data_IF_160046813613
#
_entry.id   IF_160046813613
#
_cell.length_a   1.000
_cell.length_b   1.000
_cell.length_c   1.000
_cell.angle_alpha   90.00
_cell.angle_beta   90.00
_cell.angle_gamma   90.00
#
_symmetry.space_group_name_H-M   'P 1'
#
loop_
_entity.id
_entity.type
_entity.pdbx_description
1 polymer ?
#
# COMPACT_ATOMS: atom_id res chain seq x y z
N UNK A 1 -58.95 27.39 -41.93
CA UNK A 1 -58.69 25.44 -41.24
C UNK A 1 -57.04 25.78 -42.14
N UNK A 2 -56.15 25.85 -41.18
CA UNK A 2 -55.05 25.70 -40.94
C UNK A 2 -54.33 24.92 -40.23
N UNK A 3 -53.96 24.05 -40.77
CA UNK A 3 -53.00 22.62 -40.52
C UNK A 3 -51.80 23.60 -39.79
N UNK A 4 -51.36 23.34 -38.56
CA UNK A 4 -49.85 23.21 -38.33
C UNK A 4 -49.37 21.82 -37.86
N UNK A 5 -48.61 21.68 -38.61
CA UNK A 5 -47.66 20.78 -38.58
C UNK A 5 -46.26 21.02 -37.68
N UNK A 6 -46.47 20.48 -36.49
CA UNK A 6 -45.16 20.63 -35.42
C UNK A 6 -43.90 19.55 -35.38
N UNK A 7 -43.02 19.74 -36.35
CA UNK A 7 -41.84 19.44 -36.37
C UNK A 7 -40.99 18.69 -34.76
N UNK A 8 -41.06 17.71 -34.47
CA UNK A 8 -40.33 17.14 -33.56
C UNK A 8 -39.35 17.01 -33.67
N UNK A 9 -38.24 17.95 -33.52
CA UNK A 9 -36.70 17.79 -33.43
C UNK A 9 -36.64 16.98 -32.59
N UNK A 10 -35.96 16.18 -32.60
CA UNK A 10 -35.56 14.82 -31.74
C UNK A 10 -33.90 15.02 -31.52
N UNK A 11 -33.50 15.81 -30.46
CA UNK A 11 -32.14 16.05 -30.07
C UNK A 11 -31.89 14.89 -29.30
N UNK A 12 -30.50 13.80 -30.02
CA UNK A 12 -30.42 12.50 -29.52
C UNK A 12 -29.37 13.36 -28.41
N UNK A 13 -29.60 13.31 -26.77
CA UNK A 13 -28.81 14.08 -25.85
C UNK A 13 -28.22 12.69 -25.71
N UNK A 14 -27.14 12.95 -26.31
CA UNK A 14 -25.63 11.91 -26.48
C UNK A 14 -25.20 11.73 -25.20
N UNK A 15 -25.28 11.35 -24.04
CA UNK A 15 -24.63 11.46 -22.75
C UNK A 15 -23.51 11.44 -22.84
N UNK A 16 -22.81 12.85 -23.00
CA UNK A 16 -21.14 12.83 -22.90
C UNK A 16 -20.65 11.99 -21.47
N UNK A 17 -20.29 10.65 -21.68
CA UNK A 17 -19.39 9.92 -20.54
C UNK A 17 -18.41 10.89 -20.38
N UNK A 18 -18.04 11.18 -18.95
CA UNK A 18 -17.10 12.09 -18.50
C UNK A 18 -16.12 11.47 -18.45
N UNK A 19 -14.92 10.85 -19.61
CA UNK A 19 -13.48 10.31 -19.75
C UNK A 19 -12.71 10.92 -18.57
N UNK A 20 -13.10 10.66 -17.12
CA UNK A 20 -12.27 11.16 -16.41
C UNK A 20 -12.14 9.89 -15.08
N UNK A 21 -11.70 8.77 -15.83
CA UNK A 21 -10.80 7.79 -14.93
C UNK A 21 -9.96 7.96 -14.30
N UNK A 22 -10.02 7.94 -12.83
CA UNK A 22 -8.72 8.17 -12.14
C UNK A 22 -8.61 9.82 -11.47
N UNK A 23 -7.12 10.15 -10.96
CA UNK A 23 -6.88 11.25 -9.88
C UNK A 23 -6.29 12.13 -10.39
N UNK A 24 -6.57 12.94 -11.19
CA UNK A 24 -6.01 14.08 -11.53
C UNK A 24 -4.38 14.38 -10.65
N UNK A 25 -3.34 14.75 -11.24
CA UNK A 25 -2.35 14.71 -10.68
C UNK A 25 -1.72 15.82 -11.45
N UNK A 26 -1.22 16.97 -10.67
CA UNK A 26 -0.08 18.00 -11.25
C UNK A 26 1.24 17.14 -10.42
N UNK A 27 2.38 17.73 -11.58
CA UNK A 27 3.97 17.23 -11.37
C UNK A 27 4.14 18.51 -10.34
N UNK A 28 4.79 18.22 -9.10
CA UNK A 28 5.50 19.21 -8.31
C UNK A 28 6.85 18.84 -8.35
N UNK A 29 7.83 19.98 -8.57
CA UNK A 29 9.08 19.66 -8.61
C UNK A 29 9.60 20.47 -6.76
N UNK A 30 10.16 19.51 -6.40
CA UNK A 30 10.57 19.31 -5.28
C UNK A 30 11.92 19.40 -5.04
N UNK A 31 13.08 19.34 -5.60
CA UNK A 31 14.30 19.66 -6.00
C UNK A 31 14.48 19.60 -7.24
N UNK A 32 15.53 21.02 -7.75
CA UNK A 32 16.25 21.57 -8.90
C UNK A 32 17.28 21.05 -8.69
N UNK A 33 17.84 20.57 -9.80
CA UNK A 33 19.29 20.32 -9.84
C UNK A 33 19.80 20.40 -11.07
N UNK A 34 18.71 21.56 -11.91
CA UNK A 34 19.24 22.04 -13.26
C UNK A 34 19.59 20.82 -14.07
N UNK A 35 18.53 19.88 -14.24
CA UNK A 35 18.92 18.35 -15.33
C UNK A 35 17.61 17.92 -16.03
N UNK A 36 18.15 17.72 -16.83
CA UNK A 36 17.26 17.27 -17.88
C UNK A 36 16.37 16.44 -17.73
N UNK A 37 16.76 15.12 -17.24
CA UNK A 37 16.62 13.69 -16.59
C UNK A 37 15.36 14.61 -15.21
N UNK A 38 14.42 13.64 -14.92
CA UNK A 38 13.81 13.51 -13.68
C UNK A 38 13.86 12.28 -13.00
N UNK A 39 13.68 12.02 -11.51
CA UNK A 39 13.13 11.13 -10.72
C UNK A 39 12.37 11.02 -9.83
N UNK A 40 10.75 10.21 -10.26
CA UNK A 40 9.74 10.20 -9.33
C UNK A 40 9.87 9.71 -8.01
N UNK A 41 9.21 10.70 -7.07
CA UNK A 41 9.03 10.35 -5.67
C UNK A 41 7.41 9.79 -5.66
N UNK A 42 7.16 8.42 -5.30
CA UNK A 42 6.16 8.06 -4.74
C UNK A 42 6.23 7.86 -3.47
N UNK A 43 5.28 8.58 -2.92
CA UNK A 43 5.47 8.28 -1.16
C UNK A 43 4.04 7.18 -0.81
N UNK A 44 4.79 6.39 -0.18
CA UNK A 44 3.42 5.62 0.53
C UNK A 44 3.78 5.87 2.26
N UNK A 45 2.93 6.80 2.82
CA UNK A 45 3.09 6.59 4.23
C UNK A 45 1.18 6.48 5.03
N UNK A 46 2.03 6.11 6.33
CA UNK A 46 0.63 5.75 7.04
C UNK A 46 0.24 4.87 7.13
N UNK A 47 -0.89 4.08 7.09
CA UNK A 47 -1.30 2.81 7.00
C UNK A 47 -2.36 2.85 5.71
N UNK A 48 -1.65 1.36 5.25
CA UNK A 48 -1.52 1.50 3.62
C UNK A 48 -3.29 0.37 3.67
N UNK A 49 -4.51 1.52 2.91
CA UNK A 49 -5.65 1.00 2.77
C UNK A 49 -6.38 1.24 1.34
N UNK A 50 -7.40 0.69 0.91
CA UNK A 50 -8.13 0.95 0.25
C UNK A 50 -9.33 1.78 0.21
N UNK A 51 -9.49 2.20 1.23
CA UNK A 51 -10.53 3.39 1.63
C UNK A 51 -9.84 4.76 0.67
N UNK A 52 -11.22 5.52 0.26
CA UNK A 52 -10.89 6.54 -0.39
C UNK A 52 -10.45 7.43 0.81
N UNK A 53 -9.76 8.48 0.56
CA UNK A 53 -9.23 9.97 1.20
C UNK A 53 -10.13 11.23 0.84
N UNK A 54 -9.99 12.42 1.76
CA UNK A 54 -10.76 13.49 1.50
C UNK A 54 -10.87 13.67 -0.13
N UNK A 55 -9.38 13.25 -0.69
CA UNK A 55 -9.70 13.52 -2.48
C UNK A 55 -10.61 12.47 -3.17
N UNK A 56 -11.28 11.38 -3.01
CA UNK A 56 -12.32 10.51 -3.33
C UNK A 56 -11.07 9.79 -3.95
N UNK A 57 -10.30 9.35 -4.05
CA UNK A 57 -9.24 8.19 -4.24
C UNK A 57 -8.28 7.69 -3.22
N UNK A 58 -8.40 6.42 -3.04
CA UNK A 58 -7.49 5.68 -2.32
C UNK A 58 -5.89 5.79 -2.83
N UNK A 59 -5.38 4.92 -1.41
CA UNK A 59 -3.59 5.20 -1.53
C UNK A 59 -3.08 4.38 -2.32
N UNK A 60 -4.40 3.30 -2.97
CA UNK A 60 -3.35 2.16 -4.15
C UNK A 60 -4.20 3.06 -5.60
N UNK A 61 -4.62 4.01 -5.52
CA UNK A 61 -5.53 4.41 -6.60
C UNK A 61 -4.07 5.35 -7.11
N UNK A 62 -4.03 6.38 -6.67
CA UNK A 62 -2.81 7.05 -6.33
C UNK A 62 -1.53 6.66 -6.93
N UNK A 63 -1.04 5.63 -6.22
CA UNK A 63 0.28 4.82 -6.69
C UNK A 63 -0.22 4.45 -8.06
N UNK A 64 -0.87 3.63 -8.81
CA UNK A 64 -1.21 3.31 -9.92
C UNK A 64 -1.61 3.79 -10.91
N UNK A 65 -2.00 5.85 -10.24
CA UNK A 65 -1.79 6.78 -11.43
C UNK A 65 -0.54 7.25 -11.72
N UNK A 66 0.22 7.34 -10.33
CA UNK A 66 1.56 8.09 -10.77
C UNK A 66 2.77 7.26 -11.30
N UNK A 67 2.81 5.26 -10.85
CA UNK A 67 2.98 4.69 -11.77
C UNK A 67 2.91 5.07 -13.48
N UNK A 68 1.35 5.18 -13.82
CA UNK A 68 1.05 5.40 -15.46
C UNK A 68 1.89 6.99 -15.54
N UNK A 69 2.10 8.13 -14.83
CA UNK A 69 2.47 9.02 -15.49
C UNK A 69 3.74 8.94 -15.80
N UNK A 70 4.38 8.29 -14.71
CA UNK A 70 6.10 7.98 -14.62
C UNK A 70 6.40 7.07 -15.84
N UNK A 71 5.31 6.21 -16.46
CA UNK A 71 5.70 5.09 -17.53
C UNK A 71 5.35 6.32 -18.44
N UNK A 72 4.41 7.16 -18.87
CA UNK A 72 4.32 7.96 -20.11
C UNK A 72 4.99 9.00 -20.27
N UNK A 73 6.17 9.35 -19.14
CA UNK A 73 7.02 11.01 -19.18
C UNK A 73 8.36 9.96 -19.38
N UNK A 74 8.61 10.41 -20.62
CA UNK A 74 10.59 10.09 -21.20
C UNK A 74 11.06 10.52 -20.74
N UNK A 75 11.05 11.75 -19.75
CA UNK A 75 12.29 12.36 -19.00
C UNK A 75 11.95 11.70 -17.86
N UNK A 76 11.35 11.21 -17.01
CA UNK A 76 11.46 10.76 -15.65
C UNK A 76 12.31 9.04 -16.23
N UNK A 77 13.56 8.98 -15.39
CA UNK A 77 14.36 7.90 -15.62
C UNK A 77 14.45 7.08 -14.50
N UNK A 78 13.87 7.02 -13.45
CA UNK A 78 13.44 6.57 -12.20
C UNK A 78 12.56 6.49 -11.45
N UNK A 79 11.94 5.47 -10.59
CA UNK A 79 10.77 5.63 -9.50
C UNK A 79 11.76 5.61 -8.03
N UNK A 80 11.48 6.64 -7.02
CA UNK A 80 11.86 6.29 -5.59
C UNK A 80 10.33 6.20 -5.46
N UNK A 81 10.36 4.77 -4.45
CA UNK A 81 9.07 4.44 -3.63
C UNK A 81 9.51 5.01 -1.89
N UNK A 82 9.18 5.92 -2.19
CA UNK A 82 9.48 6.19 -0.30
C UNK A 82 8.39 5.93 0.43
N UNK A 83 8.55 5.26 1.49
CA UNK A 83 7.74 4.31 2.18
C UNK A 83 8.09 4.84 3.72
N UNK A 84 7.16 5.05 4.32
CA UNK A 84 7.05 5.23 6.01
C UNK A 84 5.39 4.79 6.33
N UNK A 85 5.41 3.29 6.60
CA UNK A 85 4.30 2.75 6.78
C UNK A 85 4.22 1.35 7.73
N UNK A 86 3.38 1.40 8.70
CA UNK A 86 3.51 0.16 9.52
C UNK A 86 2.89 -1.23 8.57
N UNK A 87 2.35 -0.88 7.13
CA UNK A 87 1.44 -1.58 6.85
C UNK A 87 -0.06 -1.39 6.54
N UNK A 88 -0.57 -2.54 6.15
CA UNK A 88 -1.95 -2.18 6.62
C UNK A 88 -2.72 -3.39 6.11
N UNK A 89 -4.29 -2.37 5.11
CA UNK A 89 -4.92 -4.34 4.32
C UNK A 89 -4.06 -5.07 3.88
N UNK A 90 -4.32 -6.16 3.27
CA UNK A 90 -3.74 -7.31 2.37
C UNK A 90 -3.67 -6.91 1.06
N UNK A 91 -4.82 -6.66 1.51
CA UNK A 91 -5.18 -6.69 -0.79
C UNK A 91 -5.09 -5.52 -1.06
N UNK A 92 -5.22 -4.10 -0.01
CA UNK A 92 -4.66 -2.90 -0.62
C UNK A 92 -2.84 -3.18 -1.41
N UNK A 93 -2.06 -4.04 -0.20
CA UNK A 93 -0.69 -3.85 0.24
C UNK A 93 -0.23 -4.77 -1.11
N UNK A 94 -1.22 -5.97 -1.46
CA UNK A 94 -0.97 -6.43 -2.92
C UNK A 94 -1.15 -5.87 -3.98
N UNK A 95 -2.33 -5.02 -4.17
CA UNK A 95 -2.73 -3.94 -5.57
C UNK A 95 -1.55 -3.25 -5.62
N UNK A 96 -0.80 -2.40 -4.66
CA UNK A 96 0.19 -1.90 -4.57
C UNK A 96 1.48 -2.46 -5.36
N UNK A 97 1.59 -3.48 -4.71
CA UNK A 97 2.58 -4.22 -5.00
C UNK A 97 2.90 -4.86 -6.42
N UNK A 98 1.08 -5.59 -7.01
CA UNK A 98 0.89 -5.52 -7.96
C UNK A 98 1.36 -4.80 -9.16
N UNK A 99 1.33 -3.33 -8.97
CA UNK A 99 1.35 -2.10 -9.90
C UNK A 99 2.50 -2.27 -10.03
N UNK A 100 3.25 -1.99 -9.18
CA UNK A 100 5.43 -1.96 -9.04
C UNK A 100 5.98 -3.05 -9.50
N UNK A 101 5.21 -4.21 -9.98
CA UNK A 101 5.59 -5.61 -10.44
C UNK A 101 5.25 -5.17 -11.78
N UNK A 102 4.26 -5.32 -12.43
CA UNK A 102 3.74 -4.93 -13.58
C UNK A 102 4.31 -3.67 -14.50
N UNK A 103 4.77 -2.78 -13.52
CA UNK A 103 5.63 -1.34 -13.83
C UNK A 103 7.18 -1.84 -14.07
N UNK A 104 7.84 -2.62 -13.50
CA UNK A 104 8.98 -3.00 -13.75
C UNK A 104 8.93 -4.16 -14.64
N UNK A 105 8.52 -5.00 -15.11
CA UNK A 105 8.13 -6.09 -16.15
C UNK A 105 7.89 -5.18 -17.73
N UNK A 106 7.23 -4.33 -17.71
CA UNK A 106 6.37 -3.52 -18.94
C UNK A 106 7.79 -2.34 -18.95
N UNK A 107 8.27 -1.94 -17.94
CA UNK A 107 8.80 -0.43 -18.15
C UNK A 107 10.70 -0.54 -17.68
N UNK A 108 11.33 -0.27 -18.16
CA UNK A 108 12.72 -0.03 -18.13
C UNK A 108 13.39 1.06 -16.98
N UNK A 109 12.37 1.40 -16.05
CA UNK A 109 13.14 2.42 -15.59
C UNK A 109 12.87 1.74 -14.02
N UNK A 110 13.52 1.79 -13.53
CA UNK A 110 13.90 1.17 -11.80
C UNK A 110 12.89 1.84 -10.91
N UNK A 111 12.76 0.78 -10.11
CA UNK A 111 11.97 1.54 -8.87
C UNK A 111 13.04 1.00 -7.68
N UNK A 112 13.39 2.30 -6.87
CA UNK A 112 14.17 2.05 -5.89
C UNK A 112 13.23 2.11 -4.38
N UNK A 113 13.37 1.68 -3.91
CA UNK A 113 12.61 1.90 -2.37
C UNK A 113 13.26 2.78 -1.28
N UNK A 114 12.93 3.68 -0.61
CA UNK A 114 13.69 4.28 0.42
C UNK A 114 12.88 4.18 1.30
N UNK A 115 13.32 3.29 2.45
CA UNK A 115 12.59 3.40 3.76
C UNK A 115 12.64 4.29 4.90
N UNK A 116 11.60 4.73 5.17
CA UNK A 116 11.22 6.11 6.33
C UNK A 116 12.04 5.18 7.76
N UNK A 117 11.52 5.82 8.68
CA UNK A 117 11.76 5.38 10.37
C UNK A 117 11.45 3.90 9.88
N UNK A 118 10.25 3.67 9.74
CA UNK A 118 8.89 2.53 9.43
C UNK A 118 8.63 1.88 7.94
N UNK A 119 9.09 0.90 7.68
CA UNK A 119 8.74 0.17 6.31
C UNK A 119 8.51 -1.21 7.03
N UNK A 120 7.28 -1.67 7.58
CA UNK A 120 7.35 -2.70 8.15
C UNK A 120 5.91 -3.54 6.99
N UNK A 121 5.87 -5.18 7.54
CA UNK A 121 4.74 -5.51 7.10
C UNK A 121 4.30 -5.08 5.95
N UNK A 122 2.71 -4.81 5.39
CA UNK A 122 2.57 -4.13 3.79
C UNK A 122 3.47 -3.29 3.38
N UNK A 123 4.24 -2.21 4.65
CA UNK A 123 5.16 -1.64 4.05
C UNK A 123 6.50 -2.62 3.40
N UNK A 124 7.07 -3.15 4.07
CA UNK A 124 7.69 -4.22 3.15
C UNK A 124 7.14 -5.27 2.36
N UNK A 125 6.28 -5.66 2.34
CA UNK A 125 5.62 -5.80 1.17
C UNK A 125 5.84 -5.81 -0.23
N UNK A 126 5.47 -4.15 -0.10
CA UNK A 126 5.17 -3.29 -1.22
C UNK A 126 6.81 -2.61 -1.84
N UNK A 127 7.99 -3.19 -0.67
CA UNK A 127 9.25 -2.77 -1.15
C UNK A 127 9.94 -4.08 -1.36
N UNK A 128 9.59 -4.96 -1.24
CA UNK A 128 9.79 -6.43 -1.99
C UNK A 128 9.98 -6.46 -3.48
N UNK A 129 9.11 -5.89 -3.97
CA UNK A 129 9.37 -6.33 -5.51
C UNK A 129 10.14 -5.23 -6.10
N UNK A 130 11.02 -4.08 -5.58
CA UNK A 130 11.29 -2.95 -5.98
C UNK A 130 13.01 -3.25 -6.25
N UNK A 131 13.45 -2.63 -7.12
CA UNK A 131 14.98 -2.82 -7.92
C UNK A 131 16.13 -2.63 -6.89
N UNK A 132 16.00 -1.84 -5.95
CA UNK A 132 16.54 -1.98 -5.24
C UNK A 132 16.41 -1.40 -3.72
N UNK A 133 16.21 -1.66 -2.45
CA UNK A 133 16.12 -1.28 -1.32
C UNK A 133 16.81 -0.55 -0.61
N UNK A 134 16.77 0.73 -0.09
CA UNK A 134 17.58 1.53 0.85
C UNK A 134 16.72 1.93 2.29
N UNK A 135 17.45 1.50 3.54
CA UNK A 135 17.00 1.84 4.49
C UNK A 135 18.31 2.31 5.71
N UNK A 136 17.75 3.09 6.34
CA UNK A 136 18.49 4.03 7.50
C UNK A 136 18.64 2.41 8.20
N UNK A 137 20.25 2.78 9.37
CA UNK A 137 20.32 1.38 10.07
C UNK A 137 19.28 1.28 11.37
N UNK A 138 18.46 2.17 11.73
CA UNK A 138 17.15 2.09 12.63
C UNK A 138 16.00 2.18 11.72
N UNK A 139 16.11 1.83 11.02
CA UNK A 139 14.50 1.95 10.15
C UNK A 139 14.39 0.38 10.97
N UNK A 140 12.95 0.34 11.03
CA UNK A 140 11.87 -0.68 11.61
C UNK A 140 11.72 -1.06 10.29
N UNK A 141 11.62 -2.52 10.01
CA UNK A 141 11.01 -3.19 9.02
C UNK A 141 10.63 -4.52 9.19
N UNK A 142 10.77 -5.21 8.20
CA UNK A 142 10.94 -6.73 8.83
C UNK A 142 9.28 -6.93 9.16
N UNK A 143 8.71 -7.44 9.72
CA UNK A 143 7.08 -8.20 10.19
C UNK A 143 6.44 -8.49 9.81
N UNK A 144 7.28 -9.97 8.69
CA UNK A 144 6.54 -10.52 7.56
C UNK A 144 5.88 -11.51 8.75
N UNK A 145 4.21 -11.45 8.34
CA UNK A 145 3.27 -11.92 9.03
C UNK A 145 1.93 -11.51 8.41
N UNK A 146 0.78 -11.81 9.27
CA UNK A 146 -0.82 -11.61 9.14
C UNK A 146 -1.22 -11.89 10.41
N UNK A 147 -2.06 -11.05 10.64
CA UNK A 147 -3.36 -10.91 11.78
C UNK A 147 -4.48 -10.75 11.41
N UNK A 148 -5.42 -11.62 12.40
CA UNK A 148 -6.49 -10.95 12.20
C UNK A 148 -6.88 -11.00 13.60
N UNK A 149 -7.80 -9.61 13.75
CA UNK A 149 -8.30 -9.68 15.20
C UNK A 149 -9.73 -9.50 14.68
N UNK A 150 -10.07 -9.82 16.10
CA UNK A 150 -11.62 -10.07 16.58
C UNK A 150 -11.69 -9.72 18.10
N UNK A 151 -12.83 -9.35 18.35
CA UNK A 151 -13.12 -9.24 19.92
C UNK A 151 -14.13 -9.89 20.09
N UNK A 152 -14.26 -10.95 21.80
CA UNK A 152 -15.11 -11.25 22.02
C UNK A 152 -15.60 -10.88 23.27
N UNK A 153 -16.94 -9.71 23.17
CA UNK A 153 -17.59 -9.56 24.25
C UNK A 153 -18.13 -9.97 24.68
N UNK A 154 -18.99 -11.06 24.57
CA UNK A 154 -19.66 -12.06 25.28
C UNK A 154 -20.20 -11.71 26.68
N UNK A 155 -18.87 -12.36 27.33
CA UNK A 155 -18.35 -11.76 29.34
C UNK A 155 -19.01 -10.62 29.56
N UNK A 156 -18.86 -9.32 28.76
CA UNK A 156 -19.33 -8.18 29.26
C UNK A 156 -21.24 -8.28 29.02
N UNK A 157 -21.85 -8.70 27.97
CA UNK A 157 -23.10 -8.93 27.54
C UNK A 157 -23.61 -9.72 28.67
N UNK A 158 -23.16 -10.43 29.44
CA UNK A 158 -23.65 -11.40 29.86
C UNK A 158 -23.88 -10.47 31.69
N UNK A 159 -22.41 -9.74 31.72
CA UNK A 159 -22.33 -8.84 33.03
C UNK A 159 -23.53 -7.81 33.27
N UNK A 160 -23.64 -6.93 31.69
CA UNK A 160 -24.47 -6.32 32.04
C UNK A 160 -25.93 -6.90 31.48
N UNK A 161 -26.30 -8.36 31.74
CA UNK A 161 -27.77 -8.51 30.96
C UNK A 161 -27.96 -8.87 29.60
N UNK A 162 -27.24 -8.48 28.86
CA UNK A 162 -28.00 -8.53 27.25
C UNK A 162 -27.42 -9.98 27.04
N UNK A 163 -28.18 -10.50 26.03
CA UNK A 163 -28.82 -11.82 25.33
C UNK A 163 -28.59 -11.64 24.12
N UNK A 164 -27.96 -11.82 23.19
CA UNK A 164 -27.92 -11.62 21.54
C UNK A 164 -29.09 -12.95 20.93
N UNK A 165 -29.76 -13.23 20.28
CA UNK A 165 -30.73 -13.58 19.90
C UNK A 165 -30.25 -14.00 18.45
N UNK A 166 -29.27 -15.00 17.79
CA UNK A 166 -28.94 -15.00 16.46
C UNK A 166 -29.72 -16.44 15.80
N UNK A 167 -30.29 -15.58 14.59
CA UNK A 167 -30.81 -16.59 13.56
C UNK A 167 -29.83 -16.93 12.05
N UNK A 168 -29.53 -17.85 11.86
CA UNK A 168 -28.84 -17.79 10.76
C UNK A 168 -28.97 -19.42 9.97
N UNK A 169 -28.49 -19.18 8.66
CA UNK A 169 -28.99 -20.01 8.01
C UNK A 169 -27.95 -20.71 7.26
N UNK A 170 -26.73 -20.97 8.12
CA UNK A 170 -25.77 -22.44 8.30
C UNK A 170 -24.97 -21.90 9.38
N UNK A 171 -24.06 -23.40 9.39
CA UNK A 171 -23.32 -23.82 10.45
C UNK A 171 -22.29 -22.24 11.08
N UNK A 172 -21.91 -21.94 9.97
CA UNK A 172 -20.67 -20.82 10.28
C UNK A 172 -20.87 -19.43 9.63
N UNK A 173 -22.18 -19.27 9.34
CA UNK A 173 -22.70 -17.95 9.26
C UNK A 173 -22.16 -16.92 9.90
N UNK A 174 -22.43 -16.97 11.14
CA UNK A 174 -21.70 -16.20 12.56
C UNK A 174 -20.47 -16.44 12.86
N UNK A 175 -19.52 -17.19 11.82
CA UNK A 175 -18.33 -17.31 12.20
C UNK A 175 -17.56 -15.65 12.94
N UNK A 176 -16.46 -15.94 13.67
CA UNK A 176 -15.61 -14.62 14.30
C UNK A 176 -16.55 -13.71 14.68
N UNK A 177 -17.84 -14.08 15.39
CA UNK A 177 -18.68 -12.74 15.88
C UNK A 177 -18.16 -13.39 17.53
N UNK A 178 -17.98 -11.90 18.00
CA UNK A 178 -17.90 -12.09 19.17
C UNK A 178 -18.85 -11.63 20.45
N UNK A 179 -20.13 -11.86 19.71
CA UNK A 179 -20.98 -12.22 20.83
C UNK A 179 -21.47 -13.62 21.19
N UNK A 180 -20.69 -14.43 20.72
CA UNK A 180 -20.84 -16.30 20.86
C UNK A 180 -19.77 -16.18 22.06
N UNK A 181 -20.44 -17.12 22.81
CA UNK A 181 -19.68 -17.55 23.58
C UNK A 181 -17.95 -18.52 22.80
N UNK A 182 -16.97 -18.16 23.76
CA UNK A 182 -15.85 -19.01 23.01
C UNK A 182 -15.67 -20.99 23.41
N UNK A 183 -16.50 -20.91 24.10
CA UNK A 183 -16.72 -22.55 24.37
C UNK A 183 -17.74 -23.85 22.94
N UNK A 184 -18.68 -22.21 22.51
CA UNK A 184 -19.55 -22.42 22.02
C UNK A 184 -18.91 -22.81 20.37
N UNK A 185 -17.60 -22.23 20.23
CA UNK A 185 -16.55 -22.14 18.68
C UNK A 185 -16.12 -23.12 18.55
N UNK A 186 -16.63 -24.08 17.46
CA UNK A 186 -16.36 -25.05 16.99
C UNK A 186 -14.64 -25.39 16.37
N UNK A 187 -14.03 -26.19 16.94
CA UNK A 187 -13.08 -26.64 16.12
C UNK A 187 -12.64 -25.88 14.63
N UNK A 188 -13.87 -26.96 13.96
CA UNK A 188 -13.33 -26.22 12.60
C UNK A 188 -13.56 -24.82 12.05
N UNK A 189 -14.02 -24.23 12.63
CA UNK A 189 -14.11 -22.63 12.55
C UNK A 189 -12.79 -21.95 12.93
N UNK A 190 -11.78 -22.62 13.74
CA UNK A 190 -10.40 -21.69 13.89
C UNK A 190 -9.53 -22.51 13.06
N UNK A 191 -9.86 -24.08 12.46
CA UNK A 191 -8.98 -24.31 11.38
C UNK A 191 -9.35 -23.60 10.76
N UNK A 192 -10.52 -23.02 10.09
CA UNK A 192 -10.68 -22.31 8.77
C UNK A 192 -10.44 -20.74 9.04
N UNK A 193 -10.18 -20.23 9.57
CA UNK A 193 -9.42 -18.87 9.99
C UNK A 193 -7.99 -19.12 10.10
N UNK A 194 -7.34 -20.05 10.73
CA UNK A 194 -5.88 -20.04 10.84
C UNK A 194 -5.88 -20.54 8.91
N UNK A 195 -6.51 -21.25 8.51
CA UNK A 195 -6.20 -21.41 7.00
C UNK A 195 -6.00 -20.36 6.20
N UNK A 196 -6.47 -19.51 6.69
CA UNK A 196 -7.16 -18.28 5.71
C UNK A 196 -5.69 -17.53 6.27
N UNK A 197 -5.10 -17.65 7.25
CA UNK A 197 -3.97 -16.50 7.31
C UNK A 197 -2.92 -17.53 7.24
N UNK A 198 -2.90 -18.68 7.26
CA UNK A 198 -2.19 -19.54 6.84
C UNK A 198 -1.17 -19.47 5.01
N UNK A 199 -2.71 -19.42 4.20
CA UNK A 199 -2.55 -18.74 2.87
C UNK A 199 -1.98 -17.55 2.03
N UNK A 200 -2.62 -16.42 3.05
CA UNK A 200 -2.33 -15.18 2.84
C UNK A 200 -0.97 -14.72 3.28
N UNK A 201 -0.30 -15.90 4.98
CA UNK A 201 0.79 -15.61 4.86
C UNK A 201 1.63 -16.46 4.15
N UNK A 202 1.76 -17.62 3.41
CA UNK A 202 2.57 -18.16 2.19
C UNK A 202 2.61 -17.18 1.19
N UNK A 203 1.42 -16.51 0.71
CA UNK A 203 1.30 -15.45 -0.28
C UNK A 203 2.60 -14.43 0.36
N UNK A 204 2.28 -14.00 1.28
CA UNK A 204 3.47 -12.65 1.54
C UNK A 204 5.08 -13.22 1.46
N UNK A 205 5.29 -14.54 2.09
CA UNK A 205 6.81 -15.41 1.44
C UNK A 205 7.30 -15.81 0.39
N UNK A 206 6.17 -15.87 -0.55
CA UNK A 206 6.06 -15.55 -1.76
C UNK A 206 6.32 -14.33 -2.93
N UNK A 207 6.07 -13.28 -2.32
CA UNK A 207 6.48 -12.28 -2.64
C UNK A 207 8.19 -11.67 -2.07
N UNK A 208 8.35 -12.04 -1.02
CA UNK A 208 9.04 -11.62 -0.48
C UNK A 208 10.55 -12.05 -1.44
N UNK A 209 10.52 -13.88 -1.47
CA UNK A 209 11.47 -14.72 -2.06
C UNK A 209 11.40 -14.10 -3.58
N UNK A 210 10.34 -14.00 -4.51
CA UNK A 210 10.20 -13.46 -5.67
C UNK A 210 10.83 -12.31 -6.51
N UNK A 211 10.44 -11.36 -4.91
CA UNK A 211 10.82 -10.01 -5.17
C UNK A 211 12.32 -9.48 -5.06
N UNK A 212 12.78 -10.33 -4.07
CA UNK A 212 14.36 -10.24 -4.08
C UNK A 212 15.19 -10.82 -4.71
N UNK A 213 14.84 -12.33 -5.35
CA UNK A 213 15.14 -13.16 -6.23
C UNK A 213 15.64 -12.46 -7.85
N UNK A 214 14.42 -11.53 -8.10
CA UNK A 214 14.09 -11.19 -9.38
C UNK A 214 15.09 -9.59 -9.19
N UNK A 215 14.99 -8.99 -7.87
CA UNK A 215 15.78 -8.10 -8.16
C UNK A 215 17.58 -8.26 -8.18
N UNK A 216 18.04 -9.39 -6.91
CA UNK A 216 19.10 -9.84 -7.69
C UNK A 216 19.81 -10.43 -8.67
N UNK A 217 19.02 -10.90 -9.33
CA UNK A 217 19.33 -11.48 -10.50
C UNK A 217 19.46 -11.04 -11.65
N UNK A 218 18.66 -9.55 -11.48
CA UNK A 218 18.89 -8.75 -12.51
C UNK A 218 20.40 -7.65 -12.17
N UNK A 219 20.67 -7.59 -11.20
CA UNK A 219 21.81 -6.88 -10.60
C UNK A 219 23.22 -7.95 -10.21
N UNK A 220 22.91 -8.78 -10.10
CA UNK A 220 24.32 -10.36 -9.70
C UNK A 220 25.37 -9.89 -11.17
N UNK A 221 25.21 -9.01 -12.47
CA UNK A 221 26.30 -9.17 -13.35
C UNK A 221 26.29 -7.82 -13.45
N UNK A 222 26.48 -6.94 -12.39
CA UNK A 222 27.45 -5.88 -12.05
C UNK A 222 28.36 -6.33 -12.11
N UNK A 223 29.68 -5.39 -12.54
CA UNK A 223 31.04 -5.19 -12.21
C UNK A 223 31.47 -4.94 -10.61
N UNK A 224 30.89 -3.34 -10.73
CA UNK A 224 31.26 -3.47 -8.85
C UNK A 224 29.86 -4.13 -7.80
N UNK A 225 30.84 -5.29 -6.69
CA UNK A 225 30.31 -5.82 -5.96
C UNK A 225 29.29 -5.10 -5.52
N UNK A 226 29.15 -3.52 -5.28
CA UNK A 226 28.40 -2.93 -4.36
C UNK A 226 27.06 -2.45 -5.64
N UNK A 227 26.81 -2.96 -6.37
CA UNK A 227 25.85 -2.57 -7.51
C UNK A 227 25.01 -4.21 -7.54
N UNK A 228 25.59 -4.86 -6.97
CA UNK A 228 25.44 -6.48 -7.44
C UNK A 228 23.51 -6.70 -6.28
N UNK A 229 23.38 -6.12 -5.38
CA UNK A 229 22.63 -6.15 -4.79
C UNK A 229 22.60 -7.07 -4.05
N UNK A 230 22.08 -7.61 -2.65
CA UNK A 230 21.76 -8.53 -1.84
C UNK A 230 20.96 -9.73 -2.21
N UNK A 231 21.34 -11.12 -2.02
CA UNK A 231 20.50 -12.24 -2.01
C UNK A 231 19.87 -12.40 -0.81
N UNK A 232 18.44 -12.70 -0.61
CA UNK A 232 18.11 -12.91 0.96
C UNK A 232 19.38 -14.20 1.15
N UNK A 233 19.55 -14.53 2.44
CA UNK A 233 20.17 -15.34 3.21
C UNK A 233 19.26 -16.72 3.43
N UNK A 234 19.85 -17.65 3.55
CA UNK A 234 19.72 -19.55 2.88
C UNK A 234 18.09 -19.44 4.01
N UNK A 235 19.01 -19.19 5.64
CA UNK A 235 17.41 -19.15 6.44
C UNK A 235 16.75 -17.96 6.75
N UNK A 236 16.53 -17.43 5.26
CA UNK A 236 15.54 -15.83 5.53
C UNK A 236 14.27 -16.30 6.41
N UNK A 237 13.44 -17.25 6.30
CA UNK A 237 12.05 -18.02 6.58
C UNK A 237 12.24 -18.04 7.63
N UNK A 238 13.50 -18.35 8.57
CA UNK A 238 13.19 -17.85 10.43
C UNK A 238 13.19 -16.36 11.05
N UNK A 239 13.56 -15.55 9.90
CA UNK A 239 13.14 -14.29 10.56
C UNK A 239 11.86 -13.88 9.49
N UNK A 240 11.12 -14.77 9.24
CA UNK A 240 9.68 -14.53 8.83
C UNK A 240 8.91 -14.57 9.31
N UNK A 241 8.94 -14.63 10.59
CA UNK A 241 7.57 -14.67 11.55
C UNK A 241 7.09 -14.04 12.06
N UNK A 242 7.21 -12.62 11.63
CA UNK A 242 6.25 -11.65 12.06
C UNK A 242 7.33 -10.82 13.20
N UNK A 243 8.19 -10.87 13.06
CA UNK A 243 9.25 -10.18 13.99
C UNK A 243 9.61 -9.03 13.10
N UNK A 244 10.02 -7.49 14.27
CA UNK A 244 10.45 -6.54 13.61
C UNK A 244 11.75 -6.55 13.04
N UNK A 245 12.70 -6.34 12.39
CA UNK A 245 14.24 -6.07 12.15
C UNK A 245 14.44 -4.89 12.32
N UNK A 246 15.89 -4.64 12.64
CA UNK A 246 16.61 -3.07 12.45
C UNK A 246 16.78 -3.08 11.05
N UNK A 247 17.10 -1.74 10.11
CA UNK A 247 17.82 -1.75 8.78
C UNK A 247 18.77 -2.18 8.74
N UNK A 248 19.55 -2.59 10.04
CA UNK A 248 21.14 -3.12 9.67
C UNK A 248 21.00 -4.62 10.05
N UNK A 249 20.10 -5.49 10.84
CA UNK A 249 19.85 -6.57 10.59
C UNK A 249 19.12 -7.30 9.11
N UNK A 250 18.37 -6.13 8.48
CA UNK A 250 17.78 -6.51 7.23
C UNK A 250 18.54 -6.53 6.10
N UNK A 251 19.33 -5.71 6.57
CA UNK A 251 20.74 -5.46 5.18
C UNK A 251 21.55 -6.94 5.51
N UNK A 252 21.78 -7.54 6.37
CA UNK A 252 22.57 -8.61 7.00
C UNK A 252 22.15 -10.03 6.54
N UNK A 253 20.24 -9.56 6.60
CA UNK A 253 19.57 -11.19 5.87
C UNK A 253 19.49 -11.04 4.49
N UNK A 254 19.57 -9.89 3.92
CA UNK A 254 19.41 -9.73 2.80
C UNK A 254 18.27 -9.37 2.27
N UNK A 255 17.17 -8.96 3.73
CA UNK A 255 16.31 -8.12 3.33
C UNK A 255 15.97 -6.51 2.50
N UNK A 256 17.09 -5.93 2.94
CA UNK A 256 17.34 -4.36 2.04
C UNK A 256 18.64 -4.67 1.51
N UNK A 257 19.10 -3.86 0.27
CA UNK A 257 20.25 -3.95 -0.77
C UNK A 257 21.15 -3.13 0.23
N UNK A 258 20.82 -1.72 1.14
CA UNK A 258 22.14 -1.14 1.35
C UNK A 258 21.54 -0.04 2.50
N UNK A 259 22.72 -0.05 3.57
CA UNK A 259 22.43 1.15 4.72
C UNK A 259 22.28 2.46 4.11
N UNK A 260 21.85 3.29 3.89
CA UNK A 260 21.55 4.67 3.95
C UNK A 260 20.60 5.13 4.40
N UNK A 261 20.39 6.97 3.05
CA UNK A 261 19.60 7.86 3.50
C UNK A 261 18.33 7.96 2.43
N UNK A 262 17.54 9.03 2.41
CA UNK A 262 16.76 9.46 1.01
C UNK A 262 17.51 9.48 0.28
N UNK A 263 18.43 10.44 0.34
CA UNK A 263 19.95 11.14 -0.82
C UNK A 263 20.82 10.04 -1.13
N UNK A 264 20.89 8.97 -0.55
CA UNK A 264 21.28 7.60 -1.31
C UNK A 264 20.63 6.81 -1.99
N UNK A 265 19.17 6.74 -1.81
CA UNK A 265 18.26 6.39 -3.05
C UNK A 265 18.35 6.85 -3.94
N UNK A 266 18.28 8.18 -3.92
CA UNK A 266 18.19 9.09 -5.30
C UNK A 266 19.78 8.81 -5.98
N UNK A 267 20.90 9.29 -5.63
CA UNK A 267 22.03 8.67 -6.22
C UNK A 267 21.87 6.66 -6.58
N UNK A 268 21.53 6.44 -5.91
CA UNK A 268 21.16 4.99 -6.76
C UNK A 268 20.68 4.79 -7.75
N UNK A 269 19.00 5.18 -7.45
CA UNK A 269 18.05 5.67 -8.60
C UNK A 269 18.78 6.23 -9.91
N UNK A 270 19.69 7.49 -10.01
CA UNK A 270 20.50 8.09 -10.66
C UNK A 270 21.21 6.87 -11.67
N UNK A 271 22.18 6.21 -10.93
CA UNK A 271 23.28 5.05 -10.86
C UNK A 271 22.62 3.96 -11.76
N UNK A 272 21.25 3.50 -11.43
CA UNK A 272 20.59 2.66 -11.66
C UNK A 272 19.82 3.10 -13.34
N UNK A 273 19.50 4.25 -13.46
CA UNK A 273 19.26 4.67 -14.79
C UNK A 273 19.87 5.16 -15.70
N UNK A 274 21.25 5.47 -15.37
CA UNK A 274 22.37 5.08 -16.60
C UNK A 274 22.18 7.04 -16.43
N UNK A 275 22.17 8.29 -15.45
CA UNK A 275 21.65 9.63 -15.50
C UNK A 275 22.97 10.13 -14.49
N UNK A 276 23.91 11.25 -14.77
CA UNK A 276 24.49 11.80 -13.57
C UNK A 276 24.05 12.58 -12.45
N UNK A 277 22.69 13.67 -13.17
CA UNK A 277 22.18 14.22 -12.01
C UNK A 277 20.46 13.96 -12.63
N UNK A 278 19.42 14.21 -11.41
CA UNK A 278 18.55 14.32 -12.22
C UNK A 278 17.11 15.63 -11.34
N UNK A 279 16.49 16.15 -11.58
CA UNK A 279 15.49 16.88 -10.73
C UNK A 279 14.56 16.14 -10.07
N UNK A 280 14.15 16.07 -8.85
CA UNK A 280 12.90 15.24 -8.13
C UNK A 280 11.92 15.96 -8.28
N UNK A 281 11.11 14.95 -8.48
CA UNK A 281 9.07 15.22 -8.61
C UNK A 281 8.51 14.87 -7.88
N UNK A 282 7.76 15.37 -7.57
CA UNK A 282 6.46 14.90 -6.65
C UNK A 282 5.01 14.59 -7.98
N UNK A 283 3.97 13.72 -7.61
CA UNK A 283 3.02 14.16 -8.36
C UNK A 283 1.57 14.48 -7.20
N UNK A 284 0.93 15.60 -6.99
CA UNK A 284 0.20 15.97 -6.22
C UNK A 284 -0.89 15.63 -7.06
N UNK A 285 -2.37 15.43 -5.85
CA UNK A 285 -3.45 15.39 -6.10
C UNK A 285 -3.99 16.74 -6.89
N UNK A 286 -4.39 17.45 -8.01
CA UNK A 286 -5.69 18.43 -8.14
C UNK A 286 -7.12 18.74 -7.22
N UNK A 287 -6.47 19.34 -6.49
CA UNK A 287 -8.11 19.53 -6.42
C UNK A 287 -8.62 20.87 -6.92
N UNK A 288 -10.25 20.30 -7.56
CA UNK A 288 -10.81 20.87 -7.99
C UNK A 288 -11.94 21.85 -7.16
N UNK A 289 -12.65 23.06 -7.50
CA UNK A 289 -13.65 23.56 -6.66
C UNK A 289 -14.42 22.58 -6.61
N UNK A 290 -14.73 22.07 -7.45
CA UNK A 290 -16.53 20.96 -7.56
C UNK A 290 -16.23 19.91 -6.82
N UNK A 291 -14.60 19.78 -6.18
CA UNK A 291 -14.68 18.44 -5.35
C UNK A 291 -15.04 19.12 -4.15
N UNK A 292 -14.43 20.33 -3.76
CA UNK A 292 -15.02 20.65 -2.16
C UNK A 292 -16.27 21.55 -2.23
N UNK A 293 -17.17 22.13 -3.35
CA UNK A 293 -18.67 21.78 -3.49
C UNK A 293 -19.40 20.52 -3.04
N UNK A 294 -18.76 19.07 -3.96
CA UNK A 294 -19.26 18.10 -3.23
C UNK A 294 -19.20 17.47 -2.34
N UNK A 295 -18.12 18.08 -1.54
CA UNK A 295 -17.67 17.60 -0.16
C UNK A 295 -18.95 18.48 1.17
N UNK A 296 -19.19 19.79 1.16
CA UNK A 296 -20.05 20.81 1.46
C UNK A 296 -21.39 20.03 1.29
N UNK A 297 -22.14 19.25 0.03
CA UNK A 297 -23.15 18.61 -0.19
C UNK A 297 -23.40 17.28 0.45
N UNK A 298 -22.52 16.86 0.66
CA UNK A 298 -22.51 15.35 1.78
C UNK A 298 -22.46 15.22 3.23
N UNK A 299 -22.09 17.10 3.79
CA UNK A 299 -22.10 16.72 5.12
C UNK A 299 -23.56 17.14 5.49
N UNK A 300 -24.63 16.29 5.94
CA UNK A 300 -25.46 16.48 6.89
C UNK A 300 -25.14 15.64 8.08
N UNK A 301 -25.80 16.33 9.08
CA UNK A 301 -24.85 16.75 10.11
C UNK A 301 -23.65 17.04 11.03
N UNK A 302 -23.48 18.43 11.22
CA UNK A 302 -22.21 17.89 12.64
C UNK A 302 -21.98 17.63 13.86
N UNK A 303 -20.96 16.59 13.14
CA UNK A 303 -20.11 16.15 14.48
C UNK A 303 -19.24 16.66 15.03
N UNK A 304 -19.66 17.15 15.63
CA UNK A 304 -18.22 17.42 16.87
C UNK A 304 -17.16 16.80 17.09
N UNK A 305 -16.36 16.66 15.71
CA UNK A 305 -14.97 15.77 16.15
C UNK A 305 -14.23 16.12 17.22
N UNK A 306 -14.12 15.96 18.53
CA UNK A 306 -13.08 16.34 19.26
C UNK A 306 -11.85 15.84 19.07
N UNK A 307 -11.25 16.45 18.38
CA UNK A 307 -9.75 15.90 17.49
C UNK A 307 -8.84 15.44 18.89
N UNK A 308 -8.31 14.60 19.44
CA UNK A 308 -8.26 14.11 20.77
C UNK A 308 -6.12 13.80 20.38
N UNK A 309 -5.86 14.44 18.84
CA UNK A 309 -4.17 14.30 18.52
C UNK A 309 -3.68 13.32 18.16
N UNK A 310 -4.27 12.18 18.48
CA UNK A 310 -4.21 10.61 18.06
C UNK A 310 -4.78 10.00 17.54
N UNK A 311 -4.84 10.41 15.75
CA UNK A 311 -5.21 9.15 14.78
C UNK A 311 -5.12 7.55 15.57
N UNK A 312 -6.03 6.76 16.15
CA UNK A 312 -5.89 5.72 16.39
C UNK A 312 -6.32 4.58 14.83
N UNK A 313 -5.21 3.81 14.15
CA UNK A 313 -5.76 2.81 13.11
C UNK A 313 -7.15 2.42 13.63
N UNK A 314 -8.11 2.97 12.54
CA UNK A 314 -9.38 2.21 12.73
C UNK A 314 -9.52 0.86 11.60
N UNK A 315 -8.65 -0.41 12.95
CA UNK A 315 -8.83 -1.46 12.20
C UNK A 315 -10.00 -2.07 12.60
N UNK A 316 -10.77 -2.59 11.21
CA UNK A 316 -11.80 -3.25 11.48
C UNK A 316 -11.95 -5.17 11.54
N UNK A 317 -13.21 -4.99 12.19
CA UNK A 317 -12.95 -6.66 12.25
C UNK A 317 -13.22 -7.26 11.65
N UNK A 318 -12.24 -8.74 11.40
CA UNK A 318 -12.98 -9.05 10.07
C UNK A 318 -12.01 -9.06 8.74
N UNK A 319 -11.23 -8.10 8.96
CA UNK A 319 -10.49 -7.71 7.42
C UNK A 319 -8.75 -8.31 8.19
N UNK A 320 -8.37 -9.23 7.26
CA UNK A 320 -6.83 -9.27 7.42
C UNK A 320 -6.18 -8.19 7.14
N UNK A 321 -4.84 -8.05 8.10
CA UNK A 321 -3.90 -6.62 7.76
C UNK A 321 -2.14 -7.53 7.89
N UNK A 322 -2.28 -6.66 6.84
CA UNK A 322 0.01 -6.50 7.30
C UNK A 322 0.16 -5.74 8.17
N UNK A 323 0.31 -5.37 9.11
CA UNK A 323 0.33 -4.31 10.06
C UNK A 323 1.52 -4.73 11.27
N UNK A 324 2.56 -4.33 11.14
CA UNK A 324 2.84 -4.57 12.63
C UNK A 324 2.25 -4.23 13.87
N UNK A 325 2.63 -5.26 14.97
CA UNK A 325 2.12 -5.16 16.42
C UNK A 325 2.15 -3.76 17.25
N UNK A 326 2.59 -2.94 17.05
CA UNK A 326 2.82 -1.85 17.89
C UNK A 326 1.68 -0.63 17.17
N UNK A 327 1.15 -0.92 15.95
CA UNK A 327 0.11 -0.12 15.89
C UNK A 327 -1.08 -0.75 15.55
N UNK A 328 -1.32 -1.74 16.21
CA UNK A 328 -2.91 -3.05 16.28
C UNK A 328 -3.00 -2.52 17.35
N UNK A 329 -3.06 -1.59 18.55
CA UNK A 329 -3.85 -1.14 19.45
C UNK A 329 -5.06 -0.35 19.03
#
# INVERSE_FOLDING_TARGET
>A
MLLNIGLFSGGSHGRRVSRTVGPKLDEVLTEDNDAAAKVAVIEVRGIITSRQSDGGFSMVDLVKAQLKRVEEDEKIKAVILKVDSPGGEVLASDEIYRAINDFQTHCTKPVVASMGNLAASGGYYISAPCRWIVANELTITGSIGVILHSWNYRGLMNKVGVRPQTYKSGKFKDMLSGERDPEEVPPEEREMVQKLIDDTYGKFKTVVADGRKAAHDKNKGNKDPEDQGRALGTDWTDYADGRVLSGKDAVELGFVDQIGNFQDAVKRAEKMAGISKANLIEFQQRFDLSDFFKMFSKSQTPAIKVDLGVEAPKLEAGQLYFLSPTFAR
#
